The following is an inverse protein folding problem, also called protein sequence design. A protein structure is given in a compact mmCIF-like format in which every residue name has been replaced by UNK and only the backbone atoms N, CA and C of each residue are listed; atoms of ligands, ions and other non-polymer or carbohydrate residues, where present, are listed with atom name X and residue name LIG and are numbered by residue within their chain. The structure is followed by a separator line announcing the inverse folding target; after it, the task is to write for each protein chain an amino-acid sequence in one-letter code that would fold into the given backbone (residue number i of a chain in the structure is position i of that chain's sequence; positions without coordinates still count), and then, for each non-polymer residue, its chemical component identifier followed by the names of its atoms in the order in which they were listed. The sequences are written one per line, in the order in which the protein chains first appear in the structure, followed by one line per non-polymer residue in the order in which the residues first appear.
data_IF_714974291927
#
_entry.id   IF_714974291927
#
_cell.length_a   1.000
_cell.length_b   1.000
_cell.length_c   1.000
_cell.angle_alpha   90.00
_cell.angle_beta   90.00
_cell.angle_gamma   90.00
#
_symmetry.space_group_name_H-M   'P 1'
#
loop_
_entity.id
_entity.type
_entity.pdbx_description
1 polymer ?
#
# COMPACT_ATOMS: atom_id res chain seq x y z
N UNK A 1 0.45 15.75 -9.14
CA UNK A 1 0.87 14.81 -9.14
C UNK A 1 2.65 14.70 -8.86
N UNK A 2 3.51 14.42 -8.41
CA UNK A 2 4.84 14.19 -8.28
C UNK A 2 5.67 14.08 -8.79
N UNK A 3 5.40 13.22 -10.17
CA UNK A 3 6.02 12.79 -11.13
C UNK A 3 7.22 13.81 -11.59
N UNK A 4 7.01 15.06 -11.82
CA UNK A 4 7.86 16.15 -11.89
C UNK A 4 9.13 16.24 -11.30
N UNK A 5 8.43 16.41 -10.15
CA UNK A 5 9.92 16.56 -8.99
C UNK A 5 10.11 15.54 -8.48
N UNK A 6 9.76 13.99 -8.67
CA UNK A 6 10.35 13.00 -8.29
C UNK A 6 11.65 12.76 -9.79
N UNK A 7 11.43 12.80 -10.51
CA UNK A 7 12.43 13.23 -11.93
C UNK A 7 13.59 13.83 -11.64
N UNK A 8 13.05 15.15 -10.85
CA UNK A 8 14.77 16.04 -10.76
C UNK A 8 15.54 15.25 -9.81
N UNK A 9 15.21 14.29 -8.63
CA UNK A 9 15.75 13.76 -7.51
C UNK A 9 15.77 12.70 -7.97
N UNK A 10 16.04 11.90 -8.60
CA UNK A 10 16.01 10.73 -9.16
C UNK A 10 17.45 10.38 -9.42
N UNK A 11 18.15 11.68 -9.47
CA UNK A 11 19.82 11.19 -10.12
C UNK A 11 20.22 9.71 -10.91
N UNK A 12 19.68 10.10 -11.69
CA UNK A 12 19.58 9.08 -13.09
C UNK A 12 18.92 7.95 -13.28
N UNK A 13 18.48 7.40 -11.80
CA UNK A 13 17.03 6.29 -12.06
C UNK A 13 16.23 6.58 -12.69
N UNK A 14 15.29 5.34 -13.75
CA UNK A 14 14.13 5.01 -14.41
C UNK A 14 13.57 5.13 -13.21
N UNK A 15 12.34 6.31 -12.90
CA UNK A 15 11.20 6.34 -12.46
C UNK A 15 9.82 5.66 -13.28
N UNK A 16 9.09 4.59 -12.43
CA UNK A 16 8.06 4.28 -13.11
C UNK A 16 6.88 4.50 -12.04
N UNK A 17 5.99 5.08 -12.55
CA UNK A 17 4.77 5.66 -12.25
C UNK A 17 3.45 5.37 -12.12
N UNK A 18 3.19 4.68 -11.57
CA UNK A 18 1.69 3.83 -11.08
C UNK A 18 0.74 4.40 -10.64
N UNK A 19 -0.36 5.61 -11.40
CA UNK A 19 -1.48 6.14 -10.90
C UNK A 19 -2.99 5.61 -10.58
N UNK A 20 -2.73 5.31 -9.33
CA UNK A 20 -4.53 4.49 -8.89
C UNK A 20 -5.18 5.47 -8.42
N UNK A 21 -5.94 6.18 -8.75
CA UNK A 21 -6.62 7.01 -7.94
C UNK A 21 -7.68 6.13 -7.16
N UNK A 22 -7.78 6.83 -5.51
CA UNK A 22 -8.57 6.01 -4.94
C UNK A 22 -9.17 7.30 -4.58
N UNK A 23 -10.72 7.16 -4.30
CA UNK A 23 -11.40 8.50 -3.42
C UNK A 23 -11.04 8.10 -2.06
N UNK A 24 -10.91 9.14 -1.58
CA UNK A 24 -10.38 9.19 0.22
C UNK A 24 -11.39 9.04 0.70
N UNK A 25 -10.79 8.45 1.94
CA UNK A 25 -11.21 7.57 3.14
C UNK A 25 -12.49 6.30 3.09
N UNK A 26 -12.38 6.05 1.19
CA UNK A 26 -13.29 5.00 0.65
C UNK A 26 -11.73 3.50 0.78
N UNK A 27 -12.68 2.49 0.59
CA UNK A 27 -11.43 1.16 0.30
C UNK A 27 -11.86 1.62 -1.46
N UNK A 28 -10.70 1.00 -1.60
CA UNK A 28 -10.43 0.68 -3.15
C UNK A 28 -11.47 -0.61 -3.47
N UNK A 29 -12.18 -0.38 -4.55
CA UNK A 29 -12.81 -1.97 -5.41
C UNK A 29 -11.74 -2.69 -5.23
N UNK A 30 -12.41 -3.81 -4.70
CA UNK A 30 -11.69 -5.22 -4.71
C UNK A 30 -10.89 -5.80 -6.16
N UNK A 31 -11.62 -5.50 -6.98
CA UNK A 31 -11.22 -5.77 -8.39
C UNK A 31 -9.78 -4.80 -8.39
N UNK A 32 -10.00 -3.59 -8.35
CA UNK A 32 -9.02 -2.71 -8.64
C UNK A 32 -7.84 -2.82 -7.33
N UNK A 33 -8.22 -3.43 -6.27
CA UNK A 33 -6.87 -3.53 -5.11
C UNK A 33 -6.52 -4.85 -5.83
N UNK A 34 -6.88 -5.90 -6.36
CA UNK A 34 -6.04 -6.93 -6.63
C UNK A 34 -5.35 -6.88 -8.16
N UNK A 35 -5.62 -6.45 -8.85
CA UNK A 35 -4.83 -5.27 -10.13
C UNK A 35 -3.92 -4.81 -9.81
N UNK A 36 -3.77 -4.34 -8.59
CA UNK A 36 -2.53 -3.18 -8.39
C UNK A 36 -1.96 -3.81 -7.74
N UNK A 37 -2.22 -4.99 -6.55
CA UNK A 37 -1.56 -5.89 -6.06
C UNK A 37 -0.91 -6.65 -6.79
N UNK A 38 -1.44 -7.00 -7.66
CA UNK A 38 -0.58 -7.74 -8.82
C UNK A 38 0.59 -7.62 -9.27
N UNK A 39 0.33 -6.59 -10.42
CA UNK A 39 1.33 -5.13 -10.36
C UNK A 39 2.56 -5.03 -10.06
N UNK A 40 1.85 -4.73 -8.53
CA UNK A 40 2.58 -4.54 -7.54
C UNK A 40 3.86 -6.01 -7.25
N UNK A 41 2.93 -6.48 -6.74
CA UNK A 41 4.18 -8.54 -6.38
C UNK A 41 4.82 -8.43 -7.09
N UNK A 42 4.12 -8.28 -9.18
CA UNK A 42 5.25 -8.83 -10.18
C UNK A 42 6.45 -8.12 -10.03
N UNK A 43 6.55 -6.54 -10.10
CA UNK A 43 7.28 -5.95 -9.67
C UNK A 43 8.24 -5.93 -8.39
N UNK A 44 8.03 -6.19 -7.38
CA UNK A 44 8.81 -6.84 -6.33
C UNK A 44 9.45 -8.11 -7.08
N UNK A 45 9.03 -8.79 -7.17
CA UNK A 45 9.59 -10.36 -7.97
C UNK A 45 10.72 -9.85 -8.64
N UNK A 46 10.59 -8.94 -9.34
CA UNK A 46 11.46 -8.38 -10.50
C UNK A 46 12.76 -7.41 -9.94
N UNK A 47 12.53 -7.72 -8.27
CA UNK A 47 13.68 -6.56 -7.82
C UNK A 47 13.51 -5.55 -7.77
N UNK A 48 12.56 -5.02 -8.43
CA UNK A 48 12.02 -3.42 -8.03
C UNK A 48 11.75 -3.04 -6.74
N UNK A 49 12.38 -1.39 -6.82
CA UNK A 49 12.01 -0.92 -5.16
C UNK A 49 10.95 0.12 -5.21
N UNK A 50 9.70 -0.73 -4.49
CA UNK A 50 8.64 -0.05 -4.54
C UNK A 50 8.53 1.22 -3.83
N UNK A 51 7.67 2.38 -3.78
CA UNK A 51 7.50 3.07 -3.11
C UNK A 51 6.03 3.75 -3.30
N UNK A 52 5.16 3.46 -2.07
CA UNK A 52 3.86 3.51 -2.21
C UNK A 52 3.47 4.65 -1.45
N UNK A 53 2.55 5.96 -1.56
CA UNK A 53 2.20 6.81 -0.70
C UNK A 53 0.74 7.37 -1.08
N UNK A 54 0.13 7.73 -0.74
CA UNK A 54 -1.15 8.62 -0.17
C UNK A 54 -0.83 10.06 -0.03
N UNK A 55 -1.76 10.89 0.87
CA UNK A 55 -1.65 12.03 1.41
C UNK A 55 -1.05 11.95 2.33
N UNK A 56 -1.68 11.18 3.43
CA UNK A 56 -0.85 10.69 4.99
C UNK A 56 -0.13 9.59 5.12
N UNK A 57 0.01 9.02 3.90
CA UNK A 57 0.83 7.26 3.87
C UNK A 57 -0.25 6.32 5.32
N UNK A 58 -0.98 6.78 5.65
CA UNK A 58 -1.58 6.08 6.59
C UNK A 58 -2.61 4.86 5.97
N UNK A 59 -3.72 5.73 5.53
CA UNK A 59 -5.26 5.16 4.84
C UNK A 59 -5.00 3.80 3.82
N UNK A 60 -5.14 4.50 2.52
CA UNK A 60 -5.07 3.90 1.58
C UNK A 60 -3.94 2.93 0.95
N UNK A 61 -2.57 4.11 1.00
CA UNK A 61 -1.16 3.20 1.61
C UNK A 61 -0.67 1.99 1.68
N UNK A 62 -1.23 1.96 3.21
CA UNK A 62 -1.36 1.33 4.36
C UNK A 62 -2.43 -0.64 3.84
N UNK A 63 -3.37 -0.04 3.14
CA UNK A 63 -4.57 -1.04 2.55
C UNK A 63 -3.60 -1.70 1.47
N UNK A 64 -3.14 -1.09 0.92
CA UNK A 64 -2.53 -2.20 -0.27
C UNK A 64 -1.27 -2.48 -0.27
N UNK A 65 -0.32 -1.61 1.01
CA UNK A 65 0.98 -2.81 1.58
C UNK A 65 0.40 -3.79 2.25
N UNK A 66 -0.98 -3.65 3.27
CA UNK A 66 -0.96 -4.83 3.70
C UNK A 66 -1.05 -5.97 2.97
N UNK A 67 -2.33 -5.92 2.01
CA UNK A 67 -2.51 -6.75 0.84
C UNK A 67 -1.67 -7.25 0.08
N UNK A 68 -0.68 -6.50 -0.26
CA UNK A 68 0.81 -6.93 -0.78
C UNK A 68 1.76 -8.00 0.02
N UNK A 69 2.01 -7.60 1.36
CA UNK A 69 2.56 -8.11 2.00
C UNK A 69 1.65 -9.69 2.23
N UNK A 70 0.49 -9.43 2.64
CA UNK A 70 -0.23 -11.04 2.71
C UNK A 70 -0.19 -11.63 1.32
N UNK A 71 -0.02 -11.10 0.31
CA UNK A 71 0.43 -11.59 -1.47
C UNK A 71 1.47 -12.68 -1.25
N UNK A 72 2.87 -11.87 -0.63
CA UNK A 72 3.77 -12.18 -1.02
C UNK A 72 4.63 -13.40 0.07
N UNK A 73 3.93 -13.30 1.24
CA UNK A 73 4.48 -13.92 2.45
C UNK A 73 3.25 -15.16 2.80
N UNK A 74 2.31 -15.06 1.98
CA UNK A 74 1.27 -16.15 2.45
C UNK A 74 0.39 -15.49 3.66
N UNK A 75 0.82 -14.25 4.36
CA UNK A 75 0.11 -14.03 5.87
C UNK A 75 -1.63 -13.90 5.63
N UNK A 76 -2.02 -14.58 6.65
CA UNK A 76 -3.68 -13.84 6.60
C UNK A 76 -3.43 -12.31 7.41
N UNK A 77 -4.61 -12.14 6.63
CA UNK A 77 -4.91 -10.46 6.49
C UNK A 77 -4.40 -9.72 8.23
N UNK A 78 -4.94 -10.15 9.21
CA UNK A 78 -4.83 -9.56 10.57
C UNK A 78 -2.98 -9.75 10.72
N UNK A 79 -2.56 -10.71 10.39
CA UNK A 79 -1.29 -10.62 10.19
C UNK A 79 -0.16 -9.43 9.25
N UNK A 80 -0.59 -9.40 8.41
CA UNK A 80 -0.36 -8.63 7.17
C UNK A 80 -0.97 -6.89 7.76
N UNK A 81 -1.55 -6.73 8.84
CA UNK A 81 -1.77 -5.52 9.09
C UNK A 81 -0.99 -5.15 10.55
N UNK A 82 -1.04 -5.97 10.72
CA UNK A 82 -0.07 -5.89 11.95
C UNK A 82 0.99 -5.37 11.83
N UNK A 83 1.69 -5.93 10.70
CA UNK A 83 3.17 -5.34 10.65
C UNK A 83 3.50 -4.25 9.39
N UNK A 84 1.92 -4.08 8.77
CA UNK A 84 2.03 -2.46 8.22
C UNK A 84 1.56 -0.96 9.86
N UNK A 85 0.80 -1.54 10.76
CA UNK A 85 1.00 -0.75 11.77
C UNK A 85 1.88 -0.74 12.51
N UNK A 86 2.53 -2.00 12.78
CA UNK A 86 4.17 -1.70 13.31
C UNK A 86 5.08 -1.06 12.41
N UNK A 87 5.46 -0.51 11.07
CA UNK A 87 5.93 0.22 10.06
C UNK A 87 5.51 1.86 10.25
N UNK A 88 4.72 1.52 10.44
CA UNK A 88 3.73 3.14 10.64
C UNK A 88 3.86 3.69 12.33
N UNK A 89 4.35 2.75 13.00
CA UNK A 89 4.35 2.95 14.75
C UNK A 89 5.85 3.24 15.00
N UNK A 90 6.49 3.24 13.56
CA UNK A 90 8.01 3.23 13.88
C UNK A 90 8.07 4.98 13.31
N UNK A 91 6.97 5.63 12.91
CA UNK A 91 7.37 7.41 12.85
C UNK A 91 6.70 7.90 14.18
N UNK A 92 7.31 9.37 14.21
CA UNK A 92 6.89 10.06 15.26
C UNK A 92 5.93 10.81 14.71
N UNK A 93 4.58 10.17 15.17
CA UNK A 93 2.96 10.34 15.05
C UNK A 93 2.11 9.92 16.10
N UNK A 94 1.53 10.20 16.35
CA UNK A 94 -0.14 9.96 17.08
C UNK A 94 -0.29 8.72 17.12
N UNK A 95 -0.82 7.52 18.01
CA UNK A 95 -1.06 6.58 18.24
C UNK A 95 -2.00 6.12 17.68
N UNK A 96 -2.13 5.72 15.99
CA UNK A 96 -2.80 6.31 15.50
C UNK A 96 -2.99 4.77 14.31
N UNK A 97 -4.41 4.15 14.42
CA UNK A 97 -4.77 2.83 12.96
C UNK A 97 -4.22 3.28 11.89
N UNK A 98 -3.14 2.30 11.35
CA UNK A 98 -2.90 2.10 9.95
C UNK A 98 -3.34 0.69 9.28
N UNK A 99 -4.26 0.69 8.16
CA UNK A 99 -5.23 1.12 8.00
C UNK A 99 -5.96 1.75 8.50
N UNK A 100 -6.53 3.07 7.94
CA UNK A 100 -7.00 4.28 9.17
C UNK A 100 -8.68 4.05 9.16
N UNK A 101 -9.20 3.61 8.65
CA UNK A 101 -10.88 3.18 8.73
C UNK A 101 -10.87 1.94 9.03
N UNK A 102 -12.22 1.86 9.50
CA UNK A 102 -12.40 -0.08 9.69
C UNK A 102 -12.65 -0.79 8.49
N UNK A 103 -12.93 0.18 7.55
CA UNK A 103 -13.48 -0.41 6.14
C UNK A 103 -12.29 -0.67 5.72
N UNK A 104 -11.01 0.13 5.63
CA UNK A 104 -9.72 -0.16 4.74
C UNK A 104 -9.26 -1.97 5.60
N UNK A 105 -9.32 -1.44 6.67
CA UNK A 105 -8.79 -2.88 7.68
C UNK A 105 -9.51 -4.28 7.06
N UNK A 106 -11.09 -4.40 7.07
CA UNK A 106 -11.79 -5.26 6.39
C UNK A 106 -11.89 -5.75 5.24
N UNK A 107 -11.39 -4.58 4.36
CA UNK A 107 -10.99 -4.63 2.83
C UNK A 107 -9.49 -5.80 2.71
N UNK A 108 -8.18 -5.53 3.64
CA UNK A 108 -7.54 -5.94 3.57
C UNK A 108 -7.81 -7.62 4.32
N UNK A 109 -8.63 -8.14 5.65
CA UNK A 109 -8.72 -9.22 5.81
C UNK A 109 -9.56 -10.02 4.60
N UNK A 110 -10.15 -8.90 3.91
CA UNK A 110 -11.41 -10.41 3.06
C UNK A 110 -10.70 -10.40 1.80
N UNK A 111 -9.29 -9.52 1.55
CA UNK A 111 -8.50 -9.57 0.38
C UNK A 111 -7.69 -11.07 0.62
N UNK A 112 -7.38 -11.82 2.36
CA UNK A 112 -6.69 -12.41 2.31
C UNK A 112 -7.81 -13.93 2.80
N UNK A 113 -8.92 -13.50 2.55
CA UNK A 113 -10.18 -14.84 3.03
C UNK A 113 -10.20 -15.33 1.88
N UNK A 114 -9.42 -15.21 0.62
CA UNK A 114 -9.93 -16.05 -0.71
C UNK A 114 -8.77 -16.87 -0.70
#
# INVERSE_FOLDING_TARGET
PYAPLARQFAAGRQLHFLHQPMQDLEAPDMGQLREVVDELHERTLNNEVLYLHCMGGRGRSATVAACLLARLYGLPGDEALRHVQHGYDSRDHDNCASPETARQRQLARDFCGE
#
